data_IF_542755380242
#
_entry.id   IF_542755380242
#
_cell.length_a   1.000
_cell.length_b   1.000
_cell.length_c   1.000
_cell.angle_alpha   90.00
_cell.angle_beta   90.00
_cell.angle_gamma   90.00
#
_symmetry.space_group_name_H-M   'P 1'
#
loop_
_entity.id
_entity.type
_entity.pdbx_description
1 polymer ?
#
# COMPACT_ATOMS: atom_id res chain seq x y z
N UNK A 1 10.13 12.97 -7.71
CA UNK A 1 8.70 12.33 -6.58
C UNK A 1 8.87 10.72 -5.97
N UNK A 2 9.07 9.70 -7.26
CA UNK A 2 9.31 8.24 -6.45
C UNK A 2 10.62 8.20 -5.37
N UNK A 3 11.76 9.20 -5.12
CA UNK A 3 12.98 8.76 -4.33
C UNK A 3 11.81 9.56 -2.94
N UNK A 4 11.05 10.34 -2.79
CA UNK A 4 10.53 11.33 -1.49
C UNK A 4 9.06 9.90 -1.16
N UNK A 5 8.38 9.82 -1.93
CA UNK A 5 7.85 8.01 -1.90
C UNK A 5 8.16 7.16 -1.62
N UNK A 6 9.37 6.83 -1.93
CA UNK A 6 10.39 5.33 -1.30
C UNK A 6 10.94 5.75 -0.31
N UNK A 7 11.50 7.10 0.28
CA UNK A 7 11.73 7.33 1.66
C UNK A 7 10.77 7.32 2.95
N UNK A 8 9.78 7.83 2.59
CA UNK A 8 8.39 8.05 3.31
C UNK A 8 7.70 6.55 3.53
N UNK A 9 7.65 5.08 2.56
CA UNK A 9 7.33 4.06 3.01
C UNK A 9 9.11 3.47 3.94
N UNK A 10 10.07 3.48 3.70
CA UNK A 10 11.35 3.57 4.50
C UNK A 10 11.34 4.35 6.00
N UNK A 11 10.61 5.41 6.78
CA UNK A 11 10.48 5.97 7.44
C UNK A 11 9.13 5.86 8.00
N UNK A 12 8.17 4.56 7.04
CA UNK A 12 7.18 3.77 8.14
C UNK A 12 7.43 2.55 8.32
N UNK A 13 8.74 1.96 8.00
CA UNK A 13 8.77 0.88 8.23
C UNK A 13 9.74 1.40 9.27
N UNK A 14 10.77 2.01 9.51
CA UNK A 14 11.51 2.30 10.93
C UNK A 14 10.75 2.67 11.54
N UNK A 15 9.22 3.07 11.52
CA UNK A 15 8.53 3.60 12.96
C UNK A 15 8.09 2.07 13.45
N UNK A 16 7.45 1.41 12.21
CA UNK A 16 7.00 -0.02 12.67
C UNK A 16 7.71 -1.04 13.44
N UNK A 17 9.61 -0.76 12.81
CA UNK A 17 10.35 -1.48 13.92
C UNK A 17 10.28 -1.20 15.20
N UNK A 18 9.80 -0.33 15.94
CA UNK A 18 9.63 0.75 17.31
C UNK A 18 8.69 0.08 17.85
N UNK A 19 7.51 -0.83 17.57
CA UNK A 19 6.77 -1.62 18.21
C UNK A 19 7.45 -2.41 19.07
N UNK A 20 6.39 -2.83 20.21
CA UNK A 20 6.62 -3.60 21.30
C UNK A 20 7.12 -5.26 20.89
N UNK A 21 6.55 -5.72 19.58
CA UNK A 21 6.96 -6.97 19.16
C UNK A 21 7.14 -6.61 17.63
N UNK A 22 8.60 -6.47 17.11
CA UNK A 22 8.74 -5.69 16.09
C UNK A 22 9.09 -6.99 14.91
N UNK A 23 9.63 -8.42 15.66
CA UNK A 23 9.20 -8.56 14.40
C UNK A 23 8.57 -9.57 13.66
N UNK A 24 7.07 -10.00 14.18
CA UNK A 24 6.50 -10.16 13.17
C UNK A 24 5.66 -9.37 12.95
N UNK A 25 5.82 -7.45 13.34
CA UNK A 25 4.85 -6.78 12.77
C UNK A 25 6.02 -6.07 11.44
N UNK A 26 7.00 -6.59 11.47
CA UNK A 26 7.58 -5.81 10.30
C UNK A 26 7.97 -7.50 9.26
N UNK A 27 7.76 -8.26 9.51
CA UNK A 27 7.71 -9.59 8.68
C UNK A 27 6.52 -9.33 7.79
N UNK A 28 5.62 -9.13 8.81
CA UNK A 28 3.85 -8.93 7.86
C UNK A 28 4.14 -7.87 6.86
N UNK A 29 4.73 -6.57 7.39
CA UNK A 29 4.59 -5.57 6.56
C UNK A 29 5.74 -5.69 5.54
N UNK A 30 6.77 -6.46 5.58
CA UNK A 30 7.32 -6.46 4.64
C UNK A 30 7.07 -7.27 3.44
N UNK A 31 6.13 -8.28 3.62
CA UNK A 31 5.48 -9.33 2.90
C UNK A 31 4.45 -8.11 2.15
N UNK A 32 3.72 -7.64 3.01
CA UNK A 32 2.76 -6.18 2.33
C UNK A 32 3.14 -5.54 1.36
N UNK A 33 4.15 -5.06 1.74
CA UNK A 33 5.06 -3.93 1.03
C UNK A 33 6.26 -5.06 -0.63
N UNK A 34 5.95 -5.72 -0.24
CA UNK A 34 6.50 -6.63 -1.55
C UNK A 34 4.99 -6.89 -2.26
N UNK A 35 3.95 -7.07 -2.17
CA UNK A 35 3.14 -7.11 -2.69
C UNK A 35 3.04 -5.90 -3.26
N UNK A 36 2.84 -4.70 -2.56
CA UNK A 36 2.44 -3.65 -3.17
C UNK A 36 3.80 -3.14 -3.94
N UNK A 37 4.49 -3.49 -4.11
CA UNK A 37 5.72 -3.45 -4.93
C UNK A 37 5.78 -3.61 -6.44
N UNK A 38 4.88 -4.80 -6.06
CA UNK A 38 4.83 -5.37 -7.78
C UNK A 38 3.47 -5.10 -8.57
N UNK A 39 2.77 -4.62 -7.65
CA UNK A 39 1.43 -3.54 -8.35
C UNK A 39 1.54 -2.34 -8.78
N UNK A 40 2.39 -1.65 -7.51
CA UNK A 40 3.35 -0.57 -7.95
C UNK A 40 3.83 -0.24 -8.87
N UNK A 41 4.58 -0.94 -9.46
CA UNK A 41 5.44 -1.31 -11.12
C UNK A 41 4.02 -1.10 -12.14
N UNK A 42 3.19 -1.89 -12.06
CA UNK A 42 2.18 -1.58 -13.26
C UNK A 42 1.59 -0.10 -13.01
N UNK A 43 1.38 0.30 -12.01
CA UNK A 43 1.19 1.39 -11.91
C UNK A 43 2.06 2.58 -12.60
N UNK A 44 3.21 2.70 -11.85
CA UNK A 44 4.29 3.11 -12.77
C UNK A 44 4.35 3.10 -14.23
N UNK A 45 4.04 2.18 -14.51
CA UNK A 45 3.90 2.37 -16.16
C UNK A 45 2.86 2.93 -16.61
N UNK A 46 1.87 2.70 -15.97
CA UNK A 46 0.32 3.50 -16.53
C UNK A 46 0.75 5.08 -16.19
N UNK A 47 0.92 5.63 -15.01
CA UNK A 47 1.77 6.78 -15.07
C UNK A 47 2.74 7.63 -15.89
N UNK A 48 3.61 6.64 -16.57
CA UNK A 48 4.36 6.82 -18.20
C UNK A 48 3.55 7.30 -19.06
N UNK A 49 2.74 6.41 -19.33
CA UNK A 49 1.83 6.08 -20.43
C UNK A 49 0.84 7.52 -20.23
N UNK A 50 0.10 7.48 -19.70
CA UNK A 50 -0.34 8.87 -19.09
C UNK A 50 0.25 10.24 -19.67
N UNK A 51 1.50 10.28 -19.10
CA UNK A 51 2.47 11.25 -18.96
C UNK A 51 2.56 11.82 -20.50
N UNK A 52 2.73 11.06 -21.11
CA UNK A 52 3.12 10.91 -22.35
C UNK A 52 2.39 11.55 -23.58
N UNK A 53 1.00 10.39 -23.41
CA UNK A 53 -0.32 10.59 -23.78
C UNK A 53 -0.73 12.13 -23.50
N UNK A 54 -1.10 12.60 -22.73
CA UNK A 54 -1.55 13.99 -22.59
C UNK A 54 -0.56 14.66 -22.97
N UNK A 55 0.91 14.56 -22.49
CA UNK A 55 1.62 15.76 -23.17
C UNK A 55 1.70 15.74 -24.46
N UNK A 56 1.39 14.87 -25.51
CA UNK A 56 1.55 14.87 -26.82
C UNK A 56 -0.02 15.63 -27.54
N UNK A 57 -0.33 15.63 -26.65
CA UNK A 57 -2.63 15.44 -27.08
C UNK A 57 -2.59 17.06 -26.59
N UNK A 58 -1.96 17.91 -25.49
CA UNK A 58 -2.12 18.95 -25.32
C UNK A 58 -0.78 20.02 -26.50
N UNK A 59 0.34 19.63 -26.59
CA UNK A 59 1.56 19.64 -27.73
C UNK A 59 1.00 19.76 -28.92
N UNK A 60 -0.25 19.29 -29.48
CA UNK A 60 -0.62 19.20 -30.17
C UNK A 60 -1.90 20.17 -30.68
N UNK A 61 -2.16 20.64 -29.25
CA UNK A 61 -3.71 21.92 -29.50
C UNK A 61 -4.62 20.82 -29.12
N UNK A 62 -5.28 19.75 -29.06
CA UNK A 62 -6.00 19.03 -28.71
C UNK A 62 -6.67 19.05 -26.94
N UNK A 63 -6.97 19.87 -26.81
CA UNK A 63 -7.38 19.78 -25.35
C UNK A 63 -8.53 18.94 -24.76
N UNK A 64 -9.34 18.40 -26.26
CA UNK A 64 -10.44 17.75 -25.77
C UNK A 64 -9.95 16.24 -25.97
N UNK A 65 -9.46 15.84 -26.77
CA UNK A 65 -8.70 14.13 -27.05
C UNK A 65 -7.64 14.24 -25.76
N UNK A 66 -6.70 15.05 -25.25
CA UNK A 66 -6.28 15.49 -23.60
C UNK A 66 -7.30 14.67 -22.58
N UNK A 67 -8.53 15.73 -22.22
CA UNK A 67 -9.31 15.49 -21.39
C UNK A 67 -10.04 13.83 -21.60
N UNK A 68 -10.30 13.32 -22.63
CA UNK A 68 -10.38 12.58 -23.13
C UNK A 68 -9.65 11.32 -22.71
N UNK A 69 -8.33 11.49 -22.65
CA UNK A 69 -7.27 10.71 -22.55
C UNK A 69 -7.06 10.60 -21.09
N UNK A 70 -7.39 11.20 -20.52
CA UNK A 70 -7.10 11.39 -18.74
C UNK A 70 -8.45 9.94 -17.97
N UNK A 71 -9.47 10.65 -18.84
CA UNK A 71 -10.44 10.00 -18.13
C UNK A 71 -10.88 8.44 -18.11
N UNK A 72 -10.36 7.94 -19.75
CA UNK A 72 -9.97 6.82 -20.07
C UNK A 72 -8.79 6.31 -19.20
N UNK A 73 -7.53 6.95 -18.71
CA UNK A 73 -6.35 6.22 -18.34
C UNK A 73 -6.85 6.19 -17.15
N UNK A 74 -7.49 7.29 -16.21
CA UNK A 74 -7.89 6.92 -14.66
C UNK A 74 -8.87 5.59 -14.48
N UNK A 75 -10.23 5.28 -15.68
CA UNK A 75 -10.82 4.75 -15.80
C UNK A 75 -10.52 2.83 -15.80
N UNK A 76 -9.41 3.07 -16.90
CA UNK A 76 -8.82 1.47 -17.16
C UNK A 76 -8.17 1.51 -15.81
N UNK A 77 -6.76 2.25 -15.12
CA UNK A 77 -6.67 2.20 -14.03
C UNK A 77 -7.30 1.67 -12.64
N UNK A 78 -8.49 2.30 -12.75
CA UNK A 78 -9.19 2.10 -11.36
C UNK A 78 -9.67 0.94 -11.62
N UNK A 79 -10.05 0.40 -12.66
CA UNK A 79 -11.21 -1.22 -13.01
C UNK A 79 -9.62 -2.05 -12.98
N UNK A 80 -8.44 -1.97 -13.46
CA UNK A 80 -7.09 -2.97 -13.02
C UNK A 80 -6.95 -2.86 -11.36
N UNK A 81 -6.67 -1.77 -10.71
CA UNK A 81 -6.62 -1.64 -9.31
C UNK A 81 -7.78 -2.30 -8.40
N UNK A 82 -9.09 -2.37 -8.66
CA UNK A 82 -10.06 -3.19 -8.40
C UNK A 82 -10.13 -4.63 -8.40
N UNK A 83 -9.80 -5.23 -9.78
CA UNK A 83 -9.68 -6.07 -10.10
C UNK A 83 -8.18 -7.22 -9.23
N UNK A 84 -7.37 -6.68 -9.20
CA UNK A 84 -6.15 -6.31 -8.41
C UNK A 84 -6.01 -6.73 -7.03
N UNK A 85 -7.41 -5.99 -6.23
CA UNK A 85 -7.75 -5.67 -4.97
C UNK A 85 -8.32 -6.62 -4.77
N UNK A 86 -9.72 -7.55 -5.58
CA UNK A 86 -10.37 -8.64 -5.27
C UNK A 86 -9.33 -9.60 -5.28
N UNK A 87 -8.22 -9.97 -6.48
CA UNK A 87 -7.72 -11.17 -6.50
C UNK A 87 -6.68 -11.08 -5.01
N UNK A 88 -6.17 -10.06 -4.22
CA UNK A 88 -5.66 -10.06 -3.11
C UNK A 88 -6.23 -10.48 -1.99
N UNK A 89 -7.39 -10.29 -2.28
CA UNK A 89 -8.67 -10.29 -0.92
C UNK A 89 -8.69 -11.78 -0.95
N UNK A 90 -9.29 -12.43 -2.24
CA UNK A 90 -9.83 -13.64 -2.50
C UNK A 90 -8.39 -14.80 -2.12
N UNK A 91 -7.32 -14.50 -2.54
CA UNK A 91 -5.90 -14.82 -2.37
C UNK A 91 -5.22 -14.82 -0.87
N UNK A 92 -5.83 -13.89 0.12
CA UNK A 92 -5.10 -13.10 1.28
C UNK A 92 -4.71 -14.77 2.05
N UNK A 93 -5.54 -15.22 2.04
CA UNK A 93 -4.86 -16.44 3.18
C UNK A 93 -4.37 -17.74 2.51
N UNK A 94 -4.10 -17.54 0.95
CA UNK A 94 -3.06 -18.30 0.32
C UNK A 94 -1.51 -17.85 -0.08
N UNK A 95 -1.64 -16.49 -0.15
CA UNK A 95 -1.15 -15.76 -0.57
C UNK A 95 0.08 -15.43 0.82
N UNK A 96 -0.14 -15.40 1.65
CA UNK A 96 0.32 -15.59 3.25
C UNK A 96 1.08 -16.67 3.15
N UNK A 97 0.65 -17.89 3.01
CA UNK A 97 1.65 -19.26 3.26
C UNK A 97 2.85 -19.23 2.19
N UNK A 98 2.90 -18.17 0.79
CA UNK A 98 3.45 -18.72 0.12
C UNK A 98 4.83 -17.64 0.71
N UNK A 99 4.85 -16.61 1.42
CA UNK A 99 5.70 -16.00 1.74
C UNK A 99 6.23 -16.31 3.08
N UNK A 100 5.52 -16.99 4.05
CA UNK A 100 5.69 -17.66 5.41
C UNK A 100 5.27 -19.08 5.89
N UNK A 101 5.78 -20.01 6.42
CA UNK A 101 5.72 -21.24 6.54
C UNK A 101 4.76 -20.78 8.63
N UNK A 102 4.61 -19.56 8.68
CA UNK A 102 4.27 -19.05 10.37
C UNK A 102 2.52 -18.77 10.55
N UNK A 103 2.31 -19.71 11.07
CA UNK A 103 0.69 -20.00 11.01
C UNK A 103 0.73 -18.19 12.15
N UNK A 104 1.62 -17.19 12.51
CA UNK A 104 1.12 -16.48 13.11
C UNK A 104 0.90 -14.93 12.66
N UNK A 105 2.42 -14.87 11.74
CA UNK A 105 2.64 -13.85 10.58
C UNK A 105 1.94 -14.07 9.66
N UNK A 106 1.29 -15.37 9.03
CA UNK A 106 0.18 -15.73 8.08
C UNK A 106 -1.33 -15.11 8.77
N UNK A 107 -1.41 -15.22 9.46
CA UNK A 107 -2.46 -14.63 10.22
C UNK A 107 -2.54 -13.07 10.12
N UNK A 108 -1.56 -12.81 10.64
CA UNK A 108 -1.38 -10.95 10.68
C UNK A 108 -1.66 -10.66 9.48
N UNK A 109 -0.68 -10.69 8.18
CA UNK A 109 -1.07 -10.69 7.14
C UNK A 109 -2.46 -10.96 6.83
N UNK A 110 -3.59 -11.80 6.68
CA UNK A 110 -4.70 -12.09 6.67
C UNK A 110 -5.70 -11.10 6.77
N UNK A 111 -5.18 -10.69 8.57
CA UNK A 111 -6.14 -9.46 9.04
C UNK A 111 -5.46 -7.89 8.73
N UNK A 112 -4.34 -7.71 8.00
CA UNK A 112 -3.92 -6.78 7.16
C UNK A 112 -4.01 -6.67 5.25
N UNK A 113 -4.92 -7.50 5.12
CA UNK A 113 -5.22 -7.73 3.48
C UNK A 113 -7.01 -6.83 3.17
N UNK A 114 -7.36 -6.45 4.46
CA UNK A 114 -8.69 -5.36 3.48
C UNK A 114 -8.02 -4.32 3.43
N UNK A 115 -7.02 -4.08 4.58
CA UNK A 115 -6.25 -2.43 4.67
C UNK A 115 -5.16 -2.42 3.12
N UNK A 116 -4.45 -3.70 3.13
CA UNK A 116 -3.80 -3.93 2.04
C UNK A 116 -5.01 -3.81 0.60
N UNK A 117 -5.86 -4.13 0.57
CA UNK A 117 -6.82 -3.92 -0.91
C UNK A 117 -7.14 -2.19 -0.71
N UNK A 118 -7.63 -1.79 0.24
CA UNK A 118 -8.13 -0.42 0.06
C UNK A 118 -7.07 0.14 -0.73
N UNK A 119 -5.33 0.11 0.26
CA UNK A 119 -4.51 0.93 -0.54
C UNK A 119 -4.22 0.70 -1.87
N UNK A 120 -3.73 -0.66 -2.02
CA UNK A 120 -4.03 -1.31 -3.59
C UNK A 120 -5.01 0.04 -4.70
N UNK A 121 -6.26 -0.39 -4.33
CA UNK A 121 -7.05 0.98 -5.10
C UNK A 121 -6.78 2.16 -5.06
N UNK A 122 -6.11 2.66 -3.94
CA UNK A 122 -5.62 4.20 -4.03
C UNK A 122 -4.27 4.59 -4.80
N UNK A 123 -3.76 3.40 -4.36
CA UNK A 123 -1.79 3.39 -4.81
C UNK A 123 -2.33 3.63 -6.38
N UNK A 124 -3.23 2.85 -7.12
CA UNK A 124 -3.87 2.33 -8.22
C UNK A 124 -4.37 4.07 -9.30
N UNK A 125 -5.11 4.37 -7.86
CA UNK A 125 -5.23 5.79 -8.89
C UNK A 125 -4.09 7.09 -8.98
N UNK A 126 -3.43 6.85 -7.60
CA UNK A 126 -2.76 8.25 -7.04
C UNK A 126 -1.74 8.23 -8.48
N UNK A 127 -0.84 7.19 -8.38
CA UNK A 127 0.47 7.60 -9.96
C UNK A 127 0.25 7.95 -11.32
N UNK A 128 -1.18 7.86 -11.58
CA UNK A 128 -1.46 7.76 -12.78
C UNK A 128 -2.42 9.31 -12.75
N UNK A 129 -3.19 9.76 -11.86
CA UNK A 129 -3.42 11.23 -11.75
C UNK A 129 -2.31 12.33 -11.78
N UNK A 130 -1.44 12.26 -10.84
CA UNK A 130 0.28 12.21 -11.13
C UNK A 130 1.06 12.48 -12.41
N UNK A 131 1.15 11.29 -13.09
CA UNK A 131 1.32 11.23 -14.41
C UNK A 131 0.39 11.96 -15.35
N UNK A 132 -0.67 12.00 -15.14
CA UNK A 132 -1.54 12.78 -16.45
C UNK A 132 -1.38 14.69 -15.63
N UNK A 133 -0.99 15.26 -14.67
CA UNK A 133 -0.59 16.45 -13.85
C UNK A 133 1.12 16.80 -14.72
N UNK A 134 2.06 15.95 -14.92
CA UNK A 134 2.88 16.14 -15.39
C UNK A 134 3.23 15.71 -16.63
N UNK A 135 2.41 15.06 -17.21
CA UNK A 135 2.09 15.64 -18.52
C UNK A 135 1.28 16.88 -18.81
N UNK A 136 0.85 17.55 -18.34
CA UNK A 136 0.36 18.80 -18.62
C UNK A 136 1.34 19.93 -18.15
N UNK A 137 2.33 19.30 -17.71
CA UNK A 137 3.53 20.35 -16.80
C UNK A 137 3.44 20.79 -15.70
N UNK A 138 2.71 20.24 -14.74
CA UNK A 138 2.32 20.66 -13.89
C UNK A 138 2.94 19.84 -12.25
N UNK A 139 4.19 19.13 -12.65
CA UNK A 139 4.72 18.70 -11.90
C UNK A 139 5.73 18.90 -10.68
N UNK A 140 5.97 20.46 -10.78
CA UNK A 140 6.47 21.12 -9.74
C UNK A 140 5.32 21.93 -8.03
N UNK A 141 3.85 21.48 -8.65
CA UNK A 141 3.10 22.08 -7.56
C UNK A 141 2.60 20.70 -7.31
N UNK A 142 2.40 19.27 -8.06
CA UNK A 142 2.09 18.09 -7.77
C UNK A 142 3.49 17.54 -6.70
N UNK A 143 4.49 17.82 -7.04
CA UNK A 143 5.99 17.53 -6.02
C UNK A 143 5.59 18.32 -4.67
N UNK A 144 5.10 19.58 -4.56
CA UNK A 144 5.17 20.95 -3.35
C UNK A 144 3.58 19.82 -2.33
N UNK A 145 2.64 19.36 -3.19
CA UNK A 145 1.63 18.93 -2.46
C UNK A 145 2.05 17.44 -2.27
N UNK A 146 2.42 16.56 -2.62
CA UNK A 146 2.68 15.26 -2.50
C UNK A 146 3.92 15.20 -1.12
N UNK A 147 4.71 16.15 -0.99
CA UNK A 147 5.25 16.62 0.11
C UNK A 147 4.85 16.75 1.62
N UNK A 148 4.07 17.89 1.58
CA UNK A 148 3.23 18.08 2.35
C UNK A 148 2.16 17.09 3.02
N UNK A 149 1.55 16.35 2.26
CA UNK A 149 0.76 15.35 2.45
C UNK A 149 1.27 14.20 3.13
N UNK A 150 2.47 13.41 2.37
CA UNK A 150 3.03 12.26 3.28
C UNK A 150 4.19 12.33 4.62
N UNK A 151 4.77 14.16 4.62
CA UNK A 151 6.06 14.15 5.40
C UNK A 151 5.07 15.10 6.71
N UNK A 152 4.31 15.71 6.62
CA UNK A 152 3.36 16.73 7.44
C UNK A 152 2.56 16.21 7.91
N UNK A 153 1.66 15.41 7.05
CA UNK A 153 0.00 14.95 7.52
C UNK A 153 0.51 13.58 7.45
N UNK A 154 1.09 12.51 6.81
CA UNK A 154 1.14 11.40 6.61
C UNK A 154 2.04 10.48 7.70
N UNK A 155 3.01 11.87 7.77
CA UNK A 155 4.26 10.94 9.40
C UNK A 155 3.55 11.07 10.29
N UNK A 156 3.17 11.86 10.68
CA UNK A 156 2.56 12.24 12.37
C UNK A 156 1.04 11.67 12.80
N UNK A 157 0.12 11.76 11.13
CA UNK A 157 -1.07 10.64 11.34
C UNK A 157 -0.70 9.15 11.28
N UNK A 158 0.49 8.74 10.71
CA UNK A 158 0.80 6.95 11.25
C UNK A 158 1.38 7.04 12.71
N UNK A 159 2.44 7.68 13.15
CA UNK A 159 2.64 7.78 14.49
C UNK A 159 1.29 7.83 15.47
N UNK A 160 0.46 8.75 15.55
CA UNK A 160 -0.20 8.84 16.21
C UNK A 160 -1.48 7.79 16.33
N UNK A 161 -1.81 6.84 14.89
CA UNK A 161 -2.00 6.19 14.93
C UNK A 161 -1.85 4.44 15.03
N UNK A 162 -0.43 4.81 15.58
CA UNK A 162 0.33 3.53 15.63
C UNK A 162 0.71 3.53 17.11
N UNK A 163 1.15 4.36 17.98
CA UNK A 163 1.49 4.78 18.90
C UNK A 163 0.56 5.26 20.00
N UNK A 164 -0.71 5.96 19.61
CA UNK A 164 -1.45 6.67 20.51
C UNK A 164 -2.80 5.53 20.42
N UNK A 165 -3.26 5.24 19.28
CA UNK A 165 -4.28 4.60 19.16
C UNK A 165 -4.37 3.07 19.18
N UNK A 166 -2.99 2.68 19.77
CA UNK A 166 -2.78 1.78 19.33
C UNK A 166 -3.52 0.44 18.31
N UNK A 167 -3.45 1.11 17.71
CA UNK A 167 -4.11 0.18 16.23
C UNK A 167 -3.00 -0.92 15.64
N UNK A 168 -1.64 -0.65 16.12
CA UNK A 168 -0.50 -1.87 15.97
C UNK A 168 -0.82 -2.83 16.91
N UNK A 169 -1.64 -2.31 18.05
CA UNK A 169 -2.33 -3.95 19.04
C UNK A 169 -3.24 -4.19 18.40
N UNK A 170 -4.22 -4.23 16.95
CA UNK A 170 -5.18 -5.07 16.70
C UNK A 170 -4.32 -6.22 15.98
N UNK A 171 -3.17 -6.54 15.65
CA UNK A 171 -1.77 -7.45 15.28
C UNK A 171 -1.88 -8.44 17.04
N UNK A 172 -1.95 -7.19 18.21
CA UNK A 172 -1.92 -7.76 19.51
C UNK A 172 -2.96 -7.98 20.12
N UNK A 173 -4.34 -7.89 19.63
CA UNK A 173 -5.44 -8.09 20.31
C UNK A 173 -5.65 -9.72 19.43
N UNK A 174 -6.01 -9.39 17.93
CA UNK A 174 -5.80 -10.89 17.44
C UNK A 174 -4.59 -12.00 18.43
N UNK A 175 -3.48 -11.19 18.68
CA UNK A 175 -2.94 -12.61 19.23
C UNK A 175 -3.17 -12.72 20.54
N UNK A 176 -3.73 -11.85 21.69
CA UNK A 176 -3.97 -12.06 22.91
C UNK A 176 -4.99 -12.65 22.66
N UNK A 177 -6.52 -12.61 21.19
CA UNK A 177 -7.19 -14.14 21.08
C UNK A 177 -6.48 -14.96 20.88
N UNK A 178 -5.12 -15.50 20.31
CA UNK A 178 -4.90 -16.72 20.14
C UNK A 178 -3.55 -17.25 20.95
N UNK A 179 -3.11 -16.45 21.64
CA UNK A 179 -2.72 -16.85 23.37
C UNK A 179 -3.84 -17.63 24.19
N UNK A 180 -4.57 -17.23 24.36
CA UNK A 180 -5.91 -17.93 24.69
C UNK A 180 -6.35 -19.09 24.48
N UNK A 181 -5.77 -19.75 23.25
CA UNK A 181 -6.05 -20.95 23.00
C UNK A 181 -4.16 -21.35 22.77
N UNK A 182 -3.01 -21.17 22.91
CA UNK A 182 -1.98 -21.75 23.37
C UNK A 182 -2.35 -22.09 24.92
N UNK A 183 -2.72 -21.68 25.58
CA UNK A 183 -3.18 -21.59 27.05
C UNK A 183 -3.99 -23.63 26.90
N UNK A 184 -4.53 -23.66 26.22
CA UNK A 184 -5.23 -24.69 26.13
C UNK A 184 -4.58 -26.02 25.23
N UNK A 185 -3.13 -25.69 25.02
CA UNK A 185 -2.23 -27.01 24.53
C UNK A 185 -2.21 -27.44 26.27
N UNK A 186 -2.14 -28.03 27.00
CA UNK A 186 -2.09 -29.22 27.99
C UNK A 186 -1.44 -29.90 27.64
N UNK A 187 -0.40 -30.62 28.18
CA UNK A 187 0.72 -31.10 27.61
C UNK A 187 0.72 -32.63 27.77
N UNK A 188 1.22 -32.67 26.00
CA UNK A 188 2.09 -34.62 25.90
C UNK A 188 3.15 -34.43 25.83
N UNK A 189 4.10 -34.76 26.73
CA UNK A 189 5.28 -35.65 26.98
C UNK A 189 5.19 -35.69 28.58
N UNK A 190 4.59 -36.41 29.22
CA UNK A 190 5.38 -37.05 30.06
C UNK A 190 5.81 -38.66 30.03
N UNK A 191 7.21 -38.96 29.79
CA UNK A 191 7.38 -40.29 29.72
C UNK A 191 7.78 -40.72 28.26
#
# INVERSE_FOLDING_TARGET
MLCLEAWYFQILVLLAGLLENPEVALDSLSICITVLGWVFMISVGFNAAASVRVGNELGAGHPKAAAFSVVMVTSISFIISVIVAIIVLVLRDVISYAFTEGEVVAKAVSDMCPLLAVTLVLNGIQPVLSGVAVGCGWQALVAYVNVGCYYIVGIPLGAVLGFYFKLGAKVEEAMKRLGRWEDKKEPLLKD
#
